data_IF_743792726144
#
_entry.id   IF_743792726144
#
_cell.length_a   1.000
_cell.length_b   1.000
_cell.length_c   1.000
_cell.angle_alpha   90.00
_cell.angle_beta   90.00
_cell.angle_gamma   90.00
#
_symmetry.space_group_name_H-M   'P 1'
#
loop_
_entity.id
_entity.type
_entity.pdbx_description
1 polymer ?
#
# COMPACT_ATOMS: atom_id res chain seq x y z
N UNK A 1 50.43 -1.93 47.01
CA UNK A 1 49.20 -1.32 45.80
C UNK A 1 48.53 -2.83 45.03
N UNK A 2 47.20 -2.73 44.95
CA UNK A 2 46.85 -4.56 44.68
C UNK A 2 45.97 -4.64 45.94
N UNK A 3 45.16 -3.97 46.56
CA UNK A 3 43.70 -5.12 47.39
C UNK A 3 42.68 -3.95 47.12
N UNK A 4 42.39 -4.32 45.59
CA UNK A 4 40.63 -3.75 45.23
C UNK A 4 39.93 -4.70 44.01
N UNK A 5 40.65 -5.88 43.71
CA UNK A 5 40.27 -6.43 42.41
C UNK A 5 38.86 -7.70 42.98
N UNK A 6 38.61 -7.87 44.55
CA UNK A 6 37.94 -8.95 44.65
C UNK A 6 36.63 -8.89 45.72
N UNK A 7 36.30 -7.59 45.49
CA UNK A 7 34.98 -6.79 46.38
C UNK A 7 33.89 -7.34 46.13
N UNK A 8 34.30 -6.34 44.40
CA UNK A 8 33.20 -6.27 43.79
C UNK A 8 32.20 -7.29 42.78
N UNK A 9 33.27 -8.50 42.71
CA UNK A 9 32.24 -9.47 42.20
C UNK A 9 31.24 -10.14 43.02
N UNK A 10 31.36 -10.52 43.96
CA UNK A 10 30.32 -11.20 44.84
C UNK A 10 29.13 -10.18 45.16
N UNK A 11 29.23 -9.30 45.62
CA UNK A 11 27.81 -8.29 46.04
C UNK A 11 27.13 -7.85 44.70
N UNK A 12 27.65 -7.62 43.67
CA UNK A 12 27.08 -7.62 42.68
C UNK A 12 26.68 -8.89 41.77
N UNK A 13 27.40 -9.82 41.83
CA UNK A 13 26.39 -11.27 41.45
C UNK A 13 25.08 -11.62 42.70
N UNK A 14 24.91 -11.44 44.00
CA UNK A 14 24.27 -11.57 44.87
C UNK A 14 22.93 -9.96 44.25
N UNK A 15 23.39 -8.99 44.22
CA UNK A 15 22.21 -7.99 43.44
C UNK A 15 21.96 -7.87 42.43
N UNK A 16 22.56 -9.16 41.19
CA UNK A 16 21.88 -8.91 40.23
C UNK A 16 20.72 -10.32 40.36
N UNK A 17 21.51 -10.99 41.19
CA UNK A 17 20.67 -12.47 41.39
C UNK A 17 19.17 -12.17 42.54
N UNK A 18 19.39 -11.17 42.93
CA UNK A 18 17.80 -11.13 43.88
C UNK A 18 16.79 -9.87 43.17
N UNK A 19 17.65 -8.95 42.20
CA UNK A 19 17.14 -7.78 41.67
C UNK A 19 16.45 -8.81 40.37
N UNK A 20 15.07 -8.98 40.27
CA UNK A 20 14.66 -8.85 38.93
C UNK A 20 13.96 -8.04 38.21
N UNK A 21 15.13 -7.61 37.14
CA UNK A 21 15.27 -6.84 35.75
C UNK A 21 14.13 -7.34 34.80
N UNK A 22 13.02 -6.87 34.80
CA UNK A 22 12.34 -7.01 33.50
C UNK A 22 12.66 -6.06 32.20
N UNK A 23 13.52 -6.05 31.89
CA UNK A 23 13.66 -5.39 30.36
C UNK A 23 11.71 -5.42 29.31
N UNK A 24 11.54 -4.89 29.38
CA UNK A 24 10.38 -4.38 28.01
C UNK A 24 10.98 -4.10 26.85
N UNK A 25 11.14 -4.84 26.10
CA UNK A 25 10.84 -3.98 24.49
C UNK A 25 10.25 -2.83 24.72
N UNK A 26 10.66 -1.53 24.54
CA UNK A 26 9.93 -0.68 23.80
C UNK A 26 9.46 -0.64 22.39
N UNK A 27 8.32 -1.50 21.64
CA UNK A 27 8.45 -1.43 20.41
C UNK A 27 8.91 -0.70 19.74
N UNK A 28 9.88 0.38 18.99
CA UNK A 28 10.05 1.17 18.06
C UNK A 28 8.86 1.35 16.93
N UNK A 29 7.74 1.15 16.94
CA UNK A 29 7.03 1.54 15.78
C UNK A 29 7.41 2.19 14.81
N UNK A 30 7.97 2.30 13.97
CA UNK A 30 8.57 3.44 12.98
C UNK A 30 7.73 4.47 12.92
N UNK A 31 8.11 5.59 13.36
CA UNK A 31 7.37 6.96 14.01
C UNK A 31 6.76 7.34 12.69
N UNK A 32 5.24 7.78 12.68
CA UNK A 32 4.46 7.67 11.62
C UNK A 32 5.25 9.04 10.70
N UNK A 33 5.64 9.40 9.87
CA UNK A 33 6.52 10.82 9.45
C UNK A 33 5.44 11.67 9.78
N UNK A 34 4.60 11.22 9.61
CA UNK A 34 3.59 12.62 9.78
C UNK A 34 3.02 12.88 11.74
N UNK A 35 3.63 12.27 12.14
CA UNK A 35 3.00 12.27 13.55
C UNK A 35 4.32 13.12 14.32
N UNK A 36 3.96 14.38 14.76
CA UNK A 36 5.05 15.53 15.44
C UNK A 36 4.54 15.61 16.74
N UNK A 37 5.57 16.22 17.24
CA UNK A 37 5.87 16.28 18.96
C UNK A 37 4.28 16.56 19.61
N UNK A 38 4.03 18.22 19.09
CA UNK A 38 2.98 18.54 19.94
C UNK A 38 1.11 17.71 19.98
N UNK A 39 1.47 16.72 19.31
CA UNK A 39 0.33 15.49 19.14
C UNK A 39 0.59 14.59 19.69
N UNK A 40 2.24 14.10 20.19
CA UNK A 40 2.15 13.40 21.41
C UNK A 40 1.62 14.02 22.56
N UNK A 41 2.38 15.18 22.89
CA UNK A 41 1.63 15.77 24.25
C UNK A 41 0.37 15.95 24.25
N UNK A 42 -0.75 16.22 22.87
CA UNK A 42 -1.82 16.00 23.30
C UNK A 42 -2.30 14.65 23.37
N UNK A 43 -1.99 14.00 23.00
CA UNK A 43 -2.46 12.24 23.69
C UNK A 43 -2.49 12.17 24.49
N UNK A 44 -0.96 13.15 25.59
CA UNK A 44 -0.58 12.39 26.99
C UNK A 44 -1.95 13.24 28.30
N UNK A 45 -1.98 14.68 27.21
CA UNK A 45 -3.00 15.68 28.12
C UNK A 45 -4.35 14.64 27.84
N UNK A 46 -4.82 13.81 26.59
CA UNK A 46 -6.14 13.15 26.38
C UNK A 46 -6.15 11.91 27.74
N UNK A 47 -4.79 10.97 27.39
CA UNK A 47 -5.05 10.34 28.61
C UNK A 47 -4.82 10.52 29.89
N UNK A 48 -4.30 11.81 30.20
CA UNK A 48 -4.51 12.33 31.64
C UNK A 48 -5.80 12.92 32.15
N UNK A 49 -6.43 13.45 31.28
CA UNK A 49 -8.07 13.54 31.54
C UNK A 49 -8.64 12.21 30.79
N UNK A 50 -9.07 11.28 30.77
CA UNK A 50 -8.82 9.93 31.05
C UNK A 50 -9.10 9.27 31.94
N UNK A 51 -8.00 9.44 32.85
CA UNK A 51 -8.02 8.30 34.04
C UNK A 51 -8.59 9.73 35.02
N UNK A 52 -8.40 10.51 34.79
CA UNK A 52 -9.28 12.04 36.12
C UNK A 52 -10.71 11.84 35.73
N UNK A 53 -11.45 11.39 34.45
CA UNK A 53 -12.32 11.38 34.30
C UNK A 53 -13.22 9.80 35.13
N UNK A 54 -12.13 8.80 34.46
CA UNK A 54 -12.20 7.70 35.24
C UNK A 54 -12.57 7.54 36.55
N UNK A 55 -11.79 8.16 37.27
CA UNK A 55 -11.87 7.71 38.51
C UNK A 55 -13.17 8.93 39.47
N UNK A 56 -13.24 10.05 38.77
CA UNK A 56 -15.12 10.84 39.19
C UNK A 56 -15.29 10.76 37.51
N UNK A 57 -16.60 9.63 37.75
CA UNK A 57 -17.54 9.60 36.23
C UNK A 57 -18.72 10.28 36.10
N UNK A 58 -18.82 11.12 37.55
CA UNK A 58 -19.87 12.14 37.68
C UNK A 58 -19.97 13.39 36.79
N UNK A 59 -18.65 13.97 37.07
CA UNK A 59 -18.11 14.94 36.64
C UNK A 59 -18.36 15.06 35.27
N UNK A 60 -19.42 15.59 34.84
CA UNK A 60 -19.55 15.88 33.27
C UNK A 60 -18.33 17.28 32.57
N UNK A 61 -17.70 18.14 33.12
CA UNK A 61 -17.04 18.95 33.13
C UNK A 61 -15.82 18.49 32.65
N UNK A 62 -15.24 17.22 32.80
CA UNK A 62 -13.90 16.56 32.60
C UNK A 62 -14.38 15.68 31.53
N UNK A 63 -15.77 15.16 31.38
CA UNK A 63 -16.10 13.89 30.37
C UNK A 63 -15.98 15.19 28.61
N UNK A 64 -16.55 16.80 28.88
CA UNK A 64 -16.47 17.56 27.97
C UNK A 64 -15.44 17.66 27.53
N UNK A 65 -14.30 17.88 28.71
CA UNK A 65 -12.98 18.06 28.23
C UNK A 65 -12.33 17.25 27.26
N UNK A 66 -12.46 15.69 27.76
CA UNK A 66 -12.24 14.76 27.45
C UNK A 66 -11.97 14.55 25.86
N UNK A 67 -13.62 15.26 25.84
CA UNK A 67 -13.82 14.58 24.09
C UNK A 67 -14.09 15.77 23.15
N UNK A 68 -13.74 17.13 23.70
CA UNK A 68 -13.37 18.21 22.75
C UNK A 68 -11.81 17.88 22.83
N UNK A 69 -11.17 17.49 23.43
CA UNK A 69 -9.36 17.28 23.20
C UNK A 69 -9.39 15.82 22.46
N UNK A 70 -10.16 14.98 22.42
CA UNK A 70 -10.22 13.97 21.70
C UNK A 70 -10.65 13.94 19.98
N UNK A 71 -11.66 14.94 19.87
CA UNK A 71 -11.82 15.27 18.87
C UNK A 71 -11.07 16.35 17.63
N UNK A 72 -9.99 16.74 18.84
CA UNK A 72 -9.32 18.02 18.28
C UNK A 72 -8.04 17.02 18.09
N UNK A 73 -7.60 16.06 18.66
CA UNK A 73 -6.53 15.01 17.71
C UNK A 73 -7.05 14.42 17.09
N UNK A 74 -7.83 14.00 17.07
CA UNK A 74 -8.02 13.24 15.90
C UNK A 74 -8.12 14.37 14.55
N UNK A 75 -8.80 15.27 14.79
CA UNK A 75 -9.05 16.50 13.32
C UNK A 75 -7.21 16.54 13.16
N UNK A 76 -6.22 16.62 13.75
CA UNK A 76 -5.05 17.56 13.81
C UNK A 76 -4.12 16.12 13.56
N UNK A 77 -4.71 15.29 13.61
CA UNK A 77 -4.05 14.00 13.19
C UNK A 77 -4.05 13.57 11.64
N UNK A 78 -5.54 13.81 11.10
CA UNK A 78 -6.13 13.39 9.97
C UNK A 78 -4.97 14.67 8.90
N UNK A 79 -5.56 16.09 9.64
CA UNK A 79 -4.83 17.12 8.74
C UNK A 79 -3.42 17.16 8.52
N UNK A 80 -2.82 16.86 9.65
CA UNK A 80 -1.24 16.06 9.33
C UNK A 80 -0.75 15.30 8.23
N UNK A 81 -1.77 13.98 8.79
CA UNK A 81 -1.59 12.47 7.57
C UNK A 81 -2.05 13.25 6.72
N UNK A 82 -2.98 13.86 6.15
CA UNK A 82 -2.91 14.61 4.31
C UNK A 82 -2.13 15.61 4.01
N UNK A 83 -1.75 16.24 5.05
CA UNK A 83 -0.84 17.29 4.20
C UNK A 83 0.28 16.36 3.78
N UNK A 84 0.72 15.73 4.92
CA UNK A 84 2.29 15.22 4.47
C UNK A 84 1.96 13.97 2.97
N UNK A 85 1.02 12.98 2.97
CA UNK A 85 0.66 12.42 1.49
C UNK A 85 0.31 13.49 0.34
N UNK A 86 -0.07 14.49 0.45
CA UNK A 86 -0.65 15.42 -0.61
C UNK A 86 0.53 15.93 -0.93
N UNK A 87 1.71 16.35 -0.09
CA UNK A 87 2.83 16.88 -0.24
C UNK A 87 3.89 15.84 -1.03
N UNK A 88 3.90 14.35 -0.42
CA UNK A 88 4.42 12.89 -1.22
C UNK A 88 4.15 12.96 -2.63
N UNK A 89 2.76 13.01 -2.65
CA UNK A 89 1.65 12.93 -4.10
C UNK A 89 2.58 13.69 -4.90
N UNK A 90 2.99 14.97 -4.50
CA UNK A 90 3.19 16.19 -5.42
C UNK A 90 4.55 15.98 -5.87
N UNK A 91 5.52 15.49 -4.82
CA UNK A 91 6.74 15.36 -5.03
C UNK A 91 7.10 14.25 -6.14
N UNK A 92 6.15 13.12 -6.24
CA UNK A 92 5.85 11.87 -6.83
C UNK A 92 5.55 11.89 -7.95
N UNK A 93 4.87 12.89 -8.54
CA UNK A 93 4.41 12.75 -10.14
C UNK A 93 4.58 12.84 -10.94
N UNK A 94 5.91 12.81 -11.08
CA UNK A 94 6.91 12.51 -12.30
C UNK A 94 7.33 10.80 -12.41
N UNK A 95 6.83 10.47 -11.13
CA UNK A 95 7.35 9.01 -10.75
C UNK A 95 6.15 7.88 -10.87
N UNK A 96 5.37 7.36 -11.78
CA UNK A 96 4.22 6.80 -11.59
C UNK A 96 4.55 5.20 -11.01
N UNK A 97 5.69 5.06 -10.76
CA UNK A 97 5.87 3.52 -10.00
C UNK A 97 5.87 3.85 -8.74
N UNK A 98 6.33 4.90 -7.99
CA UNK A 98 6.15 5.30 -6.53
C UNK A 98 5.04 6.14 -6.14
N UNK A 99 4.56 6.67 -7.43
CA UNK A 99 3.10 7.57 -6.99
C UNK A 99 2.01 5.87 -6.65
N UNK A 100 2.03 5.12 -7.38
CA UNK A 100 1.54 3.62 -7.21
C UNK A 100 1.92 3.11 -5.59
N UNK A 101 2.72 3.29 -5.62
CA UNK A 101 3.34 2.53 -4.19
C UNK A 101 2.79 3.13 -3.02
N UNK A 102 2.99 4.64 -3.27
CA UNK A 102 2.09 5.47 -2.12
C UNK A 102 0.99 5.92 -2.05
N UNK A 103 -0.23 5.43 -3.63
CA UNK A 103 -1.45 5.18 -3.12
C UNK A 103 -1.66 3.38 -2.62
N UNK A 104 -1.34 2.24 -2.88
CA UNK A 104 -1.24 1.53 -2.62
C UNK A 104 -0.92 1.37 -0.80
N UNK A 105 -0.18 1.84 -0.26
CA UNK A 105 0.42 2.15 1.09
C UNK A 105 -1.21 2.79 1.73
N UNK A 106 -1.27 3.59 1.22
CA UNK A 106 -2.40 4.63 1.97
C UNK A 106 -3.58 3.69 2.25
N UNK A 107 -4.33 3.21 0.98
CA UNK A 107 -5.62 2.09 0.62
C UNK A 107 -4.83 0.67 1.60
N UNK A 108 -4.13 0.95 2.28
CA UNK A 108 -3.68 0.04 3.26
C UNK A 108 -3.15 -1.49 1.64
N UNK A 109 -3.58 -2.12 0.56
CA UNK A 109 -3.05 -2.44 0.04
C UNK A 109 -1.55 -3.30 -0.15
N UNK A 110 -1.41 -4.42 0.63
CA UNK A 110 -0.12 -4.55 0.95
C UNK A 110 0.16 -5.38 -0.55
N UNK A 111 1.32 -5.36 -1.29
CA UNK A 111 1.94 -6.28 -2.22
C UNK A 111 1.73 -7.37 -1.73
N UNK A 112 0.37 -8.01 -1.82
CA UNK A 112 0.55 -9.78 -2.50
C UNK A 112 1.21 -10.41 -3.01
N UNK A 113 2.10 -11.21 -2.50
CA UNK A 113 2.78 -12.22 -3.72
C UNK A 113 1.97 -12.28 -4.85
N UNK A 114 2.12 -12.52 -6.14
CA UNK A 114 1.16 -13.00 -7.09
C UNK A 114 0.59 -14.19 -7.08
N UNK A 115 1.46 -15.23 -6.11
CA UNK A 115 1.25 -16.56 -5.95
C UNK A 115 0.58 -16.93 -4.68
N UNK A 116 0.58 -15.52 -3.83
CA UNK A 116 -0.29 -15.55 -3.02
C UNK A 116 -1.99 -15.27 -3.54
N UNK A 117 -1.86 -14.48 -4.37
CA UNK A 117 -3.19 -13.60 -4.85
C UNK A 117 -3.62 -15.33 -5.88
N UNK A 118 -2.77 -16.04 -6.62
CA UNK A 118 -3.35 -17.08 -7.53
C UNK A 118 -3.61 -18.44 -6.50
N UNK A 119 -2.90 -18.53 -5.29
CA UNK A 119 -3.50 -19.49 -4.24
C UNK A 119 -4.59 -19.40 -3.39
N UNK A 120 -4.83 -17.87 -3.44
CA UNK A 120 -6.32 -17.80 -2.56
C UNK A 120 -7.42 -17.60 -3.26
N UNK A 121 -7.48 -17.04 -4.55
CA UNK A 121 -7.85 -17.37 -5.78
C UNK A 121 -8.65 -18.36 -6.22
N UNK A 122 -7.88 -19.31 -6.03
CA UNK A 122 -7.75 -20.93 -6.45
C UNK A 122 -8.04 -21.76 -6.27
N UNK A 123 -7.84 -21.64 -4.60
CA UNK A 123 -7.48 -22.46 -3.46
C UNK A 123 -6.18 -23.56 -3.98
N UNK A 124 -5.32 -23.13 -4.32
CA UNK A 124 -4.06 -24.15 -4.78
C UNK A 124 -2.77 -23.96 -3.67
N UNK A 125 -3.16 -25.03 -2.83
CA UNK A 125 -1.66 -24.74 -2.04
C UNK A 125 -0.51 -26.37 -2.78
N UNK A 126 -0.71 -27.03 -3.95
CA UNK A 126 0.19 -27.82 -4.51
C UNK A 126 -0.45 -28.33 -6.26
N UNK A 127 -1.06 -27.48 -6.54
CA UNK A 127 -1.00 -27.81 -8.48
C UNK A 127 -0.17 -27.17 -8.52
N UNK A 128 0.30 -28.23 -10.11
CA UNK A 128 1.24 -27.65 -11.40
C UNK A 128 0.89 -25.93 -11.96
N UNK A 129 1.58 -24.94 -12.09
CA UNK A 129 1.25 -24.09 -12.61
C UNK A 129 0.50 -24.13 -14.60
N UNK A 130 1.06 -25.45 -15.00
CA UNK A 130 0.02 -26.20 -16.46
C UNK A 130 -1.58 -25.98 -15.79
N UNK A 131 -1.59 -26.39 -14.52
CA UNK A 131 -2.92 -26.89 -14.53
C UNK A 131 -3.44 -25.18 -13.98
N UNK A 132 -3.67 -24.69 -13.43
CA UNK A 132 -3.32 -23.36 -13.15
C UNK A 132 -3.81 -22.44 -13.77
N UNK A 133 -3.21 -22.65 -15.19
CA UNK A 133 -3.27 -21.94 -16.55
C UNK A 133 -4.12 -22.22 -17.51
N UNK A 134 -4.34 -23.46 -16.96
CA UNK A 134 -5.67 -24.09 -17.98
C UNK A 134 -7.33 -23.78 -17.48
N UNK A 135 -6.94 -23.75 -15.86
CA UNK A 135 -8.21 -23.38 -15.02
C UNK A 135 -8.74 -22.35 -15.39
N UNK A 136 -7.62 -21.31 -15.31
CA UNK A 136 -7.53 -19.51 -15.73
C UNK A 136 -8.26 -19.43 -17.44
N UNK A 137 -7.47 -20.12 -18.20
CA UNK A 137 -8.23 -20.07 -19.21
C UNK A 137 -9.63 -20.35 -19.80
N UNK A 138 -9.95 -21.60 -18.65
CA UNK A 138 -11.73 -21.69 -19.25
C UNK A 138 -12.12 -21.06 -18.41
N UNK A 139 -11.81 -20.44 -16.83
CA UNK A 139 -13.12 -19.98 -16.67
C UNK A 139 -13.22 -18.26 -17.16
N UNK A 140 -11.88 -17.46 -17.62
CA UNK A 140 -12.20 -16.40 -18.71
C UNK A 140 -13.25 -16.96 -20.01
N UNK A 141 -12.63 -18.25 -20.26
CA UNK A 141 -13.38 -18.21 -21.96
C UNK A 141 -14.84 -18.28 -21.60
N UNK A 142 -15.37 -19.01 -20.58
CA UNK A 142 -16.77 -19.16 -19.72
C UNK A 142 -17.42 -17.47 -19.43
N UNK A 143 -16.21 -16.79 -18.64
CA UNK A 143 -16.71 -15.53 -18.36
C UNK A 143 -17.18 -14.48 -19.71
N UNK A 144 -15.92 -14.93 -20.83
CA UNK A 144 -16.38 -13.96 -21.98
C UNK A 144 -18.20 -14.82 -22.66
N UNK A 145 -18.08 -15.79 -22.53
CA UNK A 145 -19.18 -16.60 -23.62
C UNK A 145 -20.47 -16.50 -22.79
N UNK A 146 -19.95 -15.89 -21.37
CA UNK A 146 -21.50 -15.37 -20.39
C UNK A 146 -21.90 -13.71 -20.70
N UNK A 147 -20.40 -13.00 -21.04
CA UNK A 147 -20.67 -11.90 -21.15
C UNK A 147 -20.74 -11.59 -22.62
N UNK A 148 -20.44 -12.44 -23.80
CA UNK A 148 -20.69 -12.23 -25.32
C UNK A 148 -22.66 -11.76 -25.40
N UNK A 149 -23.02 -10.54 -25.33
CA UNK A 149 -24.44 -10.41 -25.70
C UNK A 149 -24.89 -11.24 -26.89
N UNK A 150 -25.94 -11.70 -27.45
CA UNK A 150 -25.85 -12.13 -28.66
C UNK A 150 -26.22 -11.14 -29.65
N UNK A 151 -24.69 -11.25 -30.22
CA UNK A 151 -24.47 -10.52 -31.40
C UNK A 151 -25.58 -10.42 -32.81
N UNK A 152 -26.45 -9.53 -32.73
CA UNK A 152 -27.43 -9.90 -34.08
C UNK A 152 -26.55 -9.68 -35.19
N UNK A 153 -25.50 -9.49 -35.34
CA UNK A 153 -24.62 -9.06 -36.43
C UNK A 153 -24.14 -10.23 -37.53
N UNK A 154 -25.40 -10.86 -38.24
CA UNK A 154 -24.77 -11.50 -39.53
C UNK A 154 -23.55 -10.92 -39.60
N UNK A 155 -22.89 -11.79 -40.20
CA UNK A 155 -21.23 -11.54 -40.76
C UNK A 155 -21.83 -10.93 -42.02
N UNK A 156 -21.74 -9.97 -42.34
CA UNK A 156 -21.42 -9.65 -44.03
C UNK A 156 -20.84 -10.55 -45.02
N UNK A 157 -21.51 -10.86 -45.91
CA UNK A 157 -20.88 -11.97 -46.80
C UNK A 157 -19.54 -11.21 -47.04
N UNK A 158 -18.76 -11.99 -47.06
CA UNK A 158 -17.41 -11.34 -47.66
C UNK A 158 -17.38 -10.88 -49.23
N UNK A 159 -18.53 -11.47 -50.16
CA UNK A 159 -18.29 -10.75 -51.59
C UNK A 159 -19.38 -9.29 -51.04
N UNK A 160 -19.42 -9.11 -50.32
CA UNK A 160 -20.35 -7.41 -50.25
C UNK A 160 -19.34 -6.49 -50.20
N UNK A 161 -18.52 -6.76 -49.19
CA UNK A 161 -17.36 -5.61 -49.40
C UNK A 161 -15.98 -5.82 -50.51
N UNK A 162 -16.35 -6.48 -52.12
CA UNK A 162 -15.59 -6.22 -53.06
C UNK A 162 -15.77 -5.05 -53.94
N UNK A 163 -15.01 -4.36 -52.97
CA UNK A 163 -15.18 -2.61 -53.70
C UNK A 163 -13.60 -3.08 -54.44
N UNK A 164 -13.43 -2.82 -55.18
CA UNK A 164 -12.07 -2.30 -56.08
C UNK A 164 -11.33 -1.28 -55.45
N UNK A 165 -10.12 -1.59 -55.09
CA UNK A 165 -9.28 -0.94 -54.84
C UNK A 165 -8.57 -0.02 -56.12
N UNK A 166 -9.13 1.32 -55.63
CA UNK A 166 -8.65 2.71 -56.44
C UNK A 166 -7.35 2.98 -56.36
N UNK A 167 -6.21 2.02 -56.65
CA UNK A 167 -5.07 2.42 -56.51
C UNK A 167 -4.62 2.92 -57.31
N UNK A 168 -4.46 4.40 -57.27
CA UNK A 168 -3.66 5.10 -58.24
C UNK A 168 -2.16 5.36 -57.66
N UNK A 169 -1.36 4.15 -58.28
CA UNK A 169 -0.01 4.31 -58.46
C UNK A 169 0.74 5.31 -59.10
N UNK A 170 0.94 6.54 -58.42
CA UNK A 170 1.84 7.43 -58.98
C UNK A 170 3.61 6.68 -59.16
N UNK A 171 3.72 6.18 -59.95
CA UNK A 171 5.16 5.62 -60.89
C UNK A 171 5.72 7.27 -60.91
N UNK A 172 7.10 7.34 -60.17
CA UNK A 172 8.36 8.93 -60.69
C UNK A 172 8.88 8.13 -61.39
N UNK A 173 8.53 8.75 -62.87
CA UNK A 173 9.75 8.23 -63.89
C UNK A 173 10.57 8.83 -63.67
N UNK A 174 11.75 7.72 -63.16
CA UNK A 174 13.07 8.74 -62.91
C UNK A 174 14.09 8.35 -64.86
N UNK A 175 13.94 9.66 -65.09
CA UNK A 175 14.85 9.55 -66.27
C UNK A 175 16.20 9.12 -65.67
N UNK A 176 16.41 8.02 -66.68
CA UNK A 176 18.02 7.61 -66.71
C UNK A 176 18.80 8.57 -67.89
N UNK A 177 19.55 9.31 -67.96
CA UNK A 177 20.61 9.46 -69.03
C UNK A 177 21.96 8.49 -69.23
N UNK A 178 21.25 7.72 -70.04
CA UNK A 178 22.51 6.80 -70.62
C UNK A 178 23.40 7.55 -71.51
N UNK A 179 24.46 8.01 -71.40
CA UNK A 179 25.75 8.83 -71.70
C UNK A 179 25.94 7.70 -72.64
N UNK A 180 26.07 7.46 -74.09
CA UNK A 180 27.08 6.53 -74.61
C UNK A 180 27.86 7.34 -74.78
N UNK A 181 29.38 6.84 -75.31
CA UNK A 181 30.51 7.05 -75.68
C UNK A 181 31.01 7.35 -76.74
#
# INVERSE_FOLDING_TARGET
>A
MYIDMLSERGFNVAYNKSVKFKSQRINKLPKQPWVKQCMLQMTDRRDALFNSWKKDPTNKCLRLEYNQIRNKIYKTLERSRNRYYQNEIYRNMKNPRKLWQIVNNICGRVSRSIDEIVSKTFDYSQQSHKVIANKFAQEFRNAVKAMVPSCPIKLLDPDEYKMDANVSLRFKNVKVNIQVK
#
